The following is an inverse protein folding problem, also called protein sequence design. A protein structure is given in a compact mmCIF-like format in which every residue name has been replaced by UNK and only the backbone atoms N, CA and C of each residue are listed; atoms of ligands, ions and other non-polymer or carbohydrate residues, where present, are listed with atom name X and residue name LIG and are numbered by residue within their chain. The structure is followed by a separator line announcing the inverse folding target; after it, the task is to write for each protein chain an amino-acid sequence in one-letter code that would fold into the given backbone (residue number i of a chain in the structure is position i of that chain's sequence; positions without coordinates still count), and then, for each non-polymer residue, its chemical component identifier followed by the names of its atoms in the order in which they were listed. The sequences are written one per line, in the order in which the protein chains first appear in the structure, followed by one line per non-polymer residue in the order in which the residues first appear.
data_IF_345789317034
#
_entry.id   IF_345789317034
#
_cell.length_a   1.000
_cell.length_b   1.000
_cell.length_c   1.000
_cell.angle_alpha   90.00
_cell.angle_beta   90.00
_cell.angle_gamma   90.00
#
_symmetry.space_group_name_H-M   'P 1'
#
loop_
_entity.id
_entity.type
_entity.pdbx_description
1 polymer ?
#
# COMPACT_ATOMS: atom_id res chain seq x y z
N UNK A 1 -10.33 -5.47 -10.23
CA UNK A 1 -9.24 -5.50 -9.38
C UNK A 1 -8.86 -6.64 -8.69
N UNK A 2 -8.07 -7.81 -8.06
CA UNK A 2 -8.03 -8.80 -6.90
C UNK A 2 -6.57 -8.06 -5.90
N UNK A 3 -7.14 -8.09 -4.53
CA UNK A 3 -6.58 -7.99 -3.43
C UNK A 3 -6.25 -9.20 -2.91
N UNK A 4 -4.60 -9.57 -2.59
CA UNK A 4 -4.63 -10.71 -1.70
C UNK A 4 -4.08 -10.41 -0.84
N UNK A 5 -4.75 -11.14 0.13
CA UNK A 5 -4.06 -10.80 1.53
C UNK A 5 -3.18 -12.02 2.38
N UNK A 6 -2.04 -11.61 2.65
CA UNK A 6 -0.85 -12.32 3.04
C UNK A 6 -0.38 -11.81 4.96
N UNK A 7 -0.04 -12.72 5.70
CA UNK A 7 0.81 -12.35 6.84
C UNK A 7 1.97 -12.89 6.97
N UNK A 8 3.09 -12.19 7.35
CA UNK A 8 4.51 -12.65 7.17
C UNK A 8 4.71 -12.04 8.58
N UNK A 9 5.42 -12.65 9.29
CA UNK A 9 5.61 -11.89 10.83
C UNK A 9 5.13 -10.71 11.00
N UNK A 10 4.08 -11.04 11.40
CA UNK A 10 3.46 -9.58 11.99
C UNK A 10 3.10 -8.62 11.06
N UNK A 11 3.63 -8.87 9.86
CA UNK A 11 3.22 -7.90 8.91
C UNK A 11 2.11 -8.11 7.90
N UNK A 12 0.72 -7.16 7.89
CA UNK A 12 0.26 -7.64 6.91
C UNK A 12 0.20 -7.46 5.51
N UNK A 13 0.30 -7.93 4.63
CA UNK A 13 0.69 -8.14 3.09
C UNK A 13 -0.66 -7.96 2.12
N UNK A 14 -0.85 -6.94 1.54
CA UNK A 14 -1.62 -6.52 0.55
C UNK A 14 -1.35 -6.76 -0.87
N UNK A 15 -1.37 -7.61 -1.57
CA UNK A 15 -0.84 -7.73 -3.18
C UNK A 15 -1.97 -7.31 -4.28
N UNK A 16 -2.01 -6.14 -4.85
CA UNK A 16 -2.89 -5.58 -5.86
C UNK A 16 -2.92 -6.32 -7.26
N UNK A 17 -3.51 -6.27 -7.54
CA UNK A 17 -3.59 -7.44 -9.25
C UNK A 17 -4.71 -6.65 -10.06
N UNK A 18 -4.62 -6.09 -11.03
CA UNK A 18 -4.93 -4.91 -11.94
C UNK A 18 -5.23 -3.70 -11.66
N UNK A 19 -6.10 -2.90 -11.52
CA UNK A 19 -6.13 -1.17 -11.40
C UNK A 19 -7.03 -0.64 -10.71
N UNK A 20 -6.08 -0.19 -9.77
CA UNK A 20 -6.52 0.82 -8.43
C UNK A 20 -6.85 2.14 -9.27
N UNK A 21 -8.09 2.16 -9.38
CA UNK A 21 -9.10 3.71 -9.99
C UNK A 21 -10.12 3.88 -8.93
N UNK A 22 -10.96 5.19 -9.42
CA UNK A 22 -12.32 5.40 -8.74
C UNK A 22 -13.54 4.04 -8.48
N UNK A 23 -13.31 2.95 -8.73
CA UNK A 23 -14.52 2.03 -9.20
C UNK A 23 -13.90 0.74 -8.14
N UNK A 24 -12.59 0.69 -8.04
CA UNK A 24 -12.31 -0.44 -6.67
C UNK A 24 -11.41 0.05 -6.07
N UNK A 25 -11.38 1.21 -5.72
CA UNK A 25 -10.94 2.26 -4.87
C UNK A 25 -11.52 2.11 -3.06
N UNK A 26 -13.05 2.67 -3.43
CA UNK A 26 -13.42 2.03 -2.13
C UNK A 26 -13.41 0.26 -1.81
N UNK A 27 -13.70 -0.71 -2.41
CA UNK A 27 -13.55 -2.09 -1.81
C UNK A 27 -11.86 -2.50 -1.05
N UNK A 28 -10.96 -1.51 -2.04
CA UNK A 28 -9.19 -1.28 -1.34
C UNK A 28 -9.35 -0.71 0.02
N UNK A 29 -10.02 0.39 0.40
CA UNK A 29 -10.16 0.81 1.72
C UNK A 29 -10.76 0.49 2.82
N UNK A 30 -12.16 -0.59 2.33
CA UNK A 30 -12.65 -0.96 3.32
C UNK A 30 -11.69 -2.00 3.69
N UNK A 31 -10.94 -2.60 2.87
CA UNK A 31 -10.53 -4.04 2.82
C UNK A 31 -9.35 -3.81 4.08
N UNK A 32 -8.18 -2.68 3.62
CA UNK A 32 -7.46 -1.99 4.41
C UNK A 32 -8.30 -1.22 5.93
N UNK A 33 -9.24 -1.27 5.92
CA UNK A 33 -9.52 -0.52 7.38
C UNK A 33 -10.08 -1.97 8.33
N UNK A 34 -11.28 -2.79 7.52
CA UNK A 34 -10.63 -3.85 8.21
C UNK A 34 -9.86 -4.38 8.93
N UNK A 35 -8.55 -4.65 8.14
CA UNK A 35 -7.19 -5.37 8.85
C UNK A 35 -7.10 -4.36 9.74
N UNK A 36 -6.98 -3.11 9.91
CA UNK A 36 -6.85 -2.06 11.34
C UNK A 36 -7.46 -2.45 11.93
N UNK A 37 -8.71 -2.30 11.94
CA UNK A 37 -9.57 -2.67 13.18
C UNK A 37 -9.36 -3.35 13.57
N UNK A 38 -9.03 -4.50 13.10
CA UNK A 38 -8.48 -6.35 13.48
C UNK A 38 -7.18 -6.11 13.96
N UNK A 39 -6.59 -4.67 14.28
CA UNK A 39 -5.47 -4.58 15.23
C UNK A 39 -3.84 -4.56 14.38
N UNK A 40 -3.89 -4.86 12.28
CA UNK A 40 -3.27 -4.46 11.74
C UNK A 40 -2.72 -2.90 12.13
N UNK A 41 -1.44 -3.50 12.48
CA UNK A 41 -0.20 -2.09 12.77
C UNK A 41 0.90 -1.98 11.32
N UNK A 42 1.67 -3.12 11.32
CA UNK A 42 2.73 -3.06 10.08
C UNK A 42 1.92 -4.08 9.10
N UNK A 43 2.06 -3.48 7.72
CA UNK A 43 1.46 -3.67 6.43
C UNK A 43 2.52 -3.29 5.07
N UNK A 44 2.84 -3.82 4.35
CA UNK A 44 2.90 -3.80 3.02
C UNK A 44 1.89 -3.71 1.65
N UNK A 45 2.00 -2.53 1.14
CA UNK A 45 1.65 -3.04 0.04
C UNK A 45 2.13 -3.09 -0.94
N UNK A 46 1.51 -4.50 -2.54
CA UNK A 46 2.74 -4.98 -2.93
C UNK A 46 2.00 -4.60 -4.42
N UNK A 47 2.92 -3.74 -5.21
CA UNK A 47 2.30 -3.25 -6.68
C UNK A 47 2.69 -4.15 -7.62
N UNK A 48 3.68 -5.01 -7.53
CA UNK A 48 4.17 -6.27 -8.46
C UNK A 48 3.16 -6.15 -9.62
N UNK A 49 2.10 -6.62 -9.51
CA UNK A 49 1.07 -6.69 -10.49
C UNK A 49 -0.22 -5.40 -10.89
N UNK A 50 0.14 -4.56 -10.13
CA UNK A 50 -1.30 -3.40 -10.39
C UNK A 50 -0.39 -2.73 -11.85
N UNK A 51 -1.50 -2.30 -12.70
CA UNK A 51 -1.36 -2.13 -14.08
C UNK A 51 -1.11 -0.53 -13.98
N UNK A 52 -2.50 0.14 -12.78
CA UNK A 52 -2.85 1.44 -12.58
C UNK A 52 -2.94 1.85 -11.55
N UNK A 53 -2.79 3.40 -11.25
CA UNK A 53 -2.94 3.70 -10.15
C UNK A 53 -3.55 5.00 -10.21
N UNK A 54 -4.43 5.78 -10.18
CA UNK A 54 -5.64 6.49 -10.27
C UNK A 54 -5.27 7.63 -8.71
N UNK A 55 -5.81 9.16 -8.82
CA UNK A 55 -5.31 9.78 -7.86
C UNK A 55 -6.43 9.45 -6.70
N UNK A 56 -7.71 8.39 -7.02
CA UNK A 56 -8.40 8.42 -5.68
C UNK A 56 -8.14 7.00 -5.15
N UNK A 57 -7.15 5.76 -5.56
CA UNK A 57 -6.69 4.98 -5.26
C UNK A 57 -5.20 5.85 -4.65
N UNK A 58 -4.22 6.95 -4.96
CA UNK A 58 -3.35 7.31 -4.26
C UNK A 58 -3.91 7.75 -2.97
N UNK A 59 -5.21 8.89 -3.11
CA UNK A 59 -6.16 8.63 -1.39
C UNK A 59 -5.51 8.39 -0.56
N UNK A 60 -6.60 6.91 -1.26
CA UNK A 60 -6.47 5.59 -0.15
C UNK A 60 -5.12 5.52 0.32
N UNK A 61 -4.07 5.24 -0.12
CA UNK A 61 -2.78 4.93 0.04
C UNK A 61 -2.19 5.79 1.19
N UNK A 62 -2.79 7.40 1.34
CA UNK A 62 -2.49 8.49 1.94
C UNK A 62 -2.84 8.11 3.19
N UNK A 63 -4.32 8.04 3.24
CA UNK A 63 -5.15 7.77 4.47
C UNK A 63 -4.49 7.01 4.78
N UNK A 64 -4.17 5.44 4.56
CA UNK A 64 -3.89 4.33 5.13
C UNK A 64 -2.26 4.62 6.32
N UNK A 65 -1.84 5.37 5.42
CA UNK A 65 0.08 5.47 6.16
C UNK A 65 -0.72 6.75 6.87
N UNK A 66 -1.30 7.77 7.09
CA UNK A 66 -2.41 8.55 8.52
C UNK A 66 -2.40 7.47 9.50
N UNK A 67 -3.38 6.88 9.10
CA UNK A 67 -4.25 6.28 9.96
C UNK A 67 -3.26 5.03 11.27
N UNK A 68 -2.01 4.50 10.15
CA UNK A 68 -1.48 3.24 10.93
C UNK A 68 -0.28 4.33 11.36
N UNK A 69 0.25 5.42 11.16
CA UNK A 69 1.17 6.45 12.21
C UNK A 69 0.42 7.00 13.51
N UNK A 70 -1.03 7.19 12.93
CA UNK A 70 -2.03 7.28 14.28
C UNK A 70 -1.67 6.16 15.41
N UNK A 71 -1.13 5.24 15.23
CA UNK A 71 -1.60 4.17 16.17
C UNK A 71 0.31 3.58 16.34
N UNK A 72 1.02 4.19 15.69
CA UNK A 72 2.26 3.97 15.82
C UNK A 72 2.76 2.67 14.61
N UNK A 73 1.98 2.26 13.68
CA UNK A 73 2.39 1.41 12.87
C UNK A 73 3.17 1.76 11.66
N UNK A 74 3.60 1.19 10.38
CA UNK A 74 4.17 1.37 9.39
C UNK A 74 3.14 1.02 8.32
N UNK A 75 3.61 2.21 7.19
CA UNK A 75 3.00 1.47 5.53
C UNK A 75 4.40 1.11 4.92
N UNK A 76 4.99 0.54 3.98
CA UNK A 76 5.74 0.30 3.03
C UNK A 76 5.52 -0.29 2.44
N UNK A 77 5.71 0.49 1.14
CA UNK A 77 5.14 -0.41 -0.38
C UNK A 77 6.44 -0.52 -1.10
N UNK A 78 6.26 -1.56 -1.92
CA UNK A 78 7.31 -2.36 -2.86
C UNK A 78 6.58 -2.85 -4.34
N UNK A 79 7.60 -2.96 -5.04
CA UNK A 79 7.71 -3.67 -5.98
C UNK A 79 6.61 -2.72 -7.57
N UNK A 80 6.79 -1.54 -7.26
CA UNK A 80 6.21 -0.91 -8.28
C UNK A 80 6.92 -0.72 -9.63
N UNK A 81 5.97 -0.60 -10.50
CA UNK A 81 6.37 -0.54 -12.04
C UNK A 81 6.71 1.03 -11.77
N UNK A 82 7.67 1.27 -12.88
CA UNK A 82 8.40 2.79 -13.52
C UNK A 82 7.43 3.76 -13.33
N UNK A 83 6.43 3.54 -13.94
CA UNK A 83 5.69 4.79 -14.27
C UNK A 83 4.32 4.92 -12.88
N UNK A 84 3.78 3.49 -12.29
CA UNK A 84 3.47 3.86 -11.06
C UNK A 84 4.66 4.74 -9.95
N UNK A 85 5.79 4.19 -9.95
CA UNK A 85 6.44 5.14 -8.92
C UNK A 85 6.89 6.57 -9.49
N UNK A 86 6.86 6.72 -10.47
CA UNK A 86 7.08 8.10 -10.87
C UNK A 86 5.88 9.02 -10.66
N UNK A 87 4.61 7.99 -10.73
CA UNK A 87 3.24 9.26 -9.86
C UNK A 87 3.61 9.87 -8.42
N UNK A 88 4.11 9.22 -7.75
CA UNK A 88 4.87 9.08 -5.78
C UNK A 88 5.80 9.90 -6.05
N UNK A 89 6.77 9.81 -7.02
CA UNK A 89 8.03 10.88 -7.05
C UNK A 89 7.73 12.33 -7.72
N UNK A 90 6.70 12.62 -8.31
CA UNK A 90 5.99 13.90 -9.38
C UNK A 90 5.09 14.57 -7.81
N UNK A 91 4.48 13.74 -7.03
CA UNK A 91 3.61 14.17 -6.07
C UNK A 91 4.58 14.62 -5.26
N UNK A 92 5.87 14.45 -4.68
CA UNK A 92 6.41 14.75 -3.25
C UNK A 92 6.63 13.56 -2.51
N UNK A 93 5.58 12.19 -2.84
CA UNK A 93 5.35 11.28 -1.42
C UNK A 93 6.24 10.68 -1.47
N UNK A 94 7.10 10.31 -2.02
CA UNK A 94 8.16 9.24 -1.92
C UNK A 94 9.19 9.82 -0.95
N UNK A 95 8.53 11.28 -0.34
CA UNK A 95 9.83 11.01 0.60
C UNK A 95 9.80 11.58 2.03
N UNK A 96 8.06 10.67 1.93
CA UNK A 96 7.64 10.15 3.61
C UNK A 96 7.29 8.87 3.69
N UNK A 97 6.98 8.14 2.22
CA UNK A 97 6.48 6.90 2.34
C UNK A 97 7.66 6.04 1.85
N UNK A 98 8.15 4.73 2.55
CA UNK A 98 8.92 4.03 2.55
C UNK A 98 8.82 3.09 1.26
N UNK A 99 9.49 3.46 -0.14
CA UNK A 99 8.98 2.22 -1.50
C UNK A 99 10.49 1.80 -1.48
N UNK A 100 10.31 0.20 -1.47
CA UNK A 100 11.36 -0.53 -2.27
C UNK A 100 10.92 -1.54 -3.41
N UNK A 101 12.04 -1.67 -3.49
CA UNK A 101 12.20 -2.15 -5.02
C UNK A 101 11.91 -4.06 -4.74
N UNK A 102 11.49 -4.82 -3.54
CA UNK A 102 11.20 -5.76 -3.53
C UNK A 102 10.22 -5.51 -2.30
N UNK A 103 9.80 -7.17 -2.18
CA UNK A 103 8.44 -7.45 -0.77
C UNK A 103 9.51 -8.01 -0.07
N UNK A 104 10.89 -8.78 -0.10
CA UNK A 104 11.95 -8.98 0.76
C UNK A 104 12.32 -7.46 1.67
N UNK A 105 12.85 -6.46 0.70
CA UNK A 105 13.45 -5.51 1.11
C UNK A 105 12.28 -4.48 1.81
N UNK A 106 10.90 -4.91 1.73
CA UNK A 106 10.00 -4.00 2.75
C UNK A 106 10.06 -4.65 3.82
N UNK A 107 10.03 -5.99 3.62
CA UNK A 107 9.57 -7.16 5.45
C UNK A 107 10.85 -6.47 6.37
N UNK A 108 12.19 -6.08 5.76
CA UNK A 108 13.78 -5.61 6.51
C UNK A 108 13.20 -4.44 7.14
N UNK A 109 12.10 -3.28 6.55
CA UNK A 109 12.16 -2.15 6.82
C UNK A 109 10.88 -2.00 8.43
N UNK A 110 10.50 -3.18 8.78
CA UNK A 110 10.24 -3.72 10.48
C UNK A 110 10.88 -4.14 11.12
#
# INVERSE_FOLDING_TARGET
MQIKEEKQNEVHIFKLDGRLDSNTSPTFEETVAVAIAKGAKQMIIDFEDLEYLSSAGLRVILKTTKDLKRLEGKLVLCSMADYVREVFEISGFDSFLPITTSRDDALKKF
#
